data_IF_122740923865
#
_entry.id   IF_122740923865
#
_cell.length_a   1.000
_cell.length_b   1.000
_cell.length_c   1.000
_cell.angle_alpha   90.00
_cell.angle_beta   90.00
_cell.angle_gamma   90.00
#
_symmetry.space_group_name_H-M   'P 1'
#
loop_
_entity.id
_entity.type
_entity.pdbx_description
1 polymer ?
#
# COMPACT_ATOMS: atom_id res chain seq x y z
N UNK A 1 -14.97 3.92 62.06
CA UNK A 1 -13.92 3.70 60.83
C UNK A 1 -13.61 2.25 60.69
N UNK A 2 -13.55 1.61 59.22
CA UNK A 2 -12.29 1.12 58.83
C UNK A 2 -12.71 1.34 57.29
N UNK A 3 -11.51 1.33 56.85
CA UNK A 3 -11.55 2.00 55.04
C UNK A 3 -11.59 1.38 53.76
N UNK A 4 -11.64 1.93 52.92
CA UNK A 4 -12.42 1.56 52.03
C UNK A 4 -11.14 1.04 50.76
N UNK A 5 -11.11 -0.05 50.28
CA UNK A 5 -10.23 -0.45 48.79
C UNK A 5 -10.93 -0.65 47.86
N UNK A 6 -10.74 0.57 47.26
CA UNK A 6 -11.50 0.14 45.92
C UNK A 6 -10.32 0.03 45.08
N UNK A 7 -10.01 -0.79 44.71
CA UNK A 7 -8.99 -1.76 43.76
C UNK A 7 -9.12 -0.26 42.22
N UNK A 8 -8.18 0.36 42.27
CA UNK A 8 -8.27 1.49 40.95
C UNK A 8 -7.82 0.46 39.86
N UNK A 9 -8.82 0.04 38.77
CA UNK A 9 -8.61 -1.12 37.38
C UNK A 9 -7.84 0.77 36.87
N UNK A 10 -6.90 0.49 36.83
CA UNK A 10 -5.89 1.20 36.04
C UNK A 10 -6.38 1.26 34.58
N UNK A 11 -7.33 2.30 34.10
CA UNK A 11 -8.05 2.36 33.00
C UNK A 11 -6.54 2.54 32.21
N UNK A 12 -6.15 1.49 31.49
CA UNK A 12 -4.99 1.73 30.92
C UNK A 12 -5.91 2.69 29.42
N UNK A 13 -5.53 3.48 29.27
CA UNK A 13 -6.15 4.58 27.77
C UNK A 13 -5.37 3.17 26.60
N UNK A 14 -6.46 3.23 26.56
CA UNK A 14 -6.63 2.48 24.68
C UNK A 14 -6.76 3.50 23.82
N UNK A 15 -5.49 3.88 23.28
CA UNK A 15 -5.47 4.49 22.58
C UNK A 15 -5.93 4.72 21.28
N UNK A 16 -7.36 5.34 20.65
CA UNK A 16 -8.14 5.35 19.86
C UNK A 16 -7.62 4.63 18.24
N UNK A 17 -5.99 4.44 18.42
CA UNK A 17 -5.45 4.52 17.15
C UNK A 17 -4.92 2.96 16.63
N UNK A 18 -5.05 2.01 17.69
CA UNK A 18 -4.74 0.65 17.20
C UNK A 18 -6.03 -0.20 17.33
N UNK A 19 -5.93 -0.46 16.29
CA UNK A 19 -6.93 -1.91 15.52
C UNK A 19 -5.75 -3.00 16.24
N UNK A 20 -6.55 -4.30 16.22
CA UNK A 20 -6.06 -5.30 16.69
C UNK A 20 -5.14 -6.01 15.50
N UNK A 21 -4.18 -6.30 15.73
CA UNK A 21 -3.15 -6.82 14.92
C UNK A 21 -4.00 -8.24 14.15
N UNK A 22 -3.98 -8.33 12.73
CA UNK A 22 -4.59 -9.53 12.07
C UNK A 22 -3.58 -10.19 11.11
N UNK A 23 -3.92 -11.45 10.48
CA UNK A 23 -3.46 -11.90 9.64
C UNK A 23 -3.31 -10.82 8.09
N UNK A 24 -1.83 -10.63 7.74
CA UNK A 24 -1.72 -10.39 6.12
C UNK A 24 -2.52 -10.97 5.20
N UNK A 25 -3.09 -10.08 4.78
CA UNK A 25 -3.24 -10.43 3.28
C UNK A 25 -2.35 -11.64 2.45
N UNK A 26 -3.09 -12.77 1.75
CA UNK A 26 -1.71 -12.97 0.49
C UNK A 26 -1.27 -11.93 -0.42
N UNK A 27 -0.25 -11.52 -1.08
CA UNK A 27 0.07 -10.90 -2.32
C UNK A 27 -1.02 -11.50 -3.16
N UNK A 28 -1.25 -9.76 -3.80
CA UNK A 28 -2.76 -9.87 -4.81
C UNK A 28 -3.13 -8.50 -4.89
N UNK A 29 -4.47 -8.67 -5.61
CA UNK A 29 -5.45 -7.27 -5.94
C UNK A 29 -6.09 -7.95 -4.48
N UNK A 30 -6.01 -6.69 -3.79
CA UNK A 30 -7.64 -6.26 -2.69
C UNK A 30 -8.74 -5.42 -3.50
N UNK A 31 -9.01 -4.74 -4.22
CA UNK A 31 -9.80 -3.96 -4.92
C UNK A 31 -9.68 -3.70 -6.30
N UNK A 32 -10.55 -3.51 -7.30
CA UNK A 32 -10.94 -3.62 -8.39
C UNK A 32 -11.60 -2.63 -8.72
N UNK A 33 -11.75 -1.13 -8.80
CA UNK A 33 -12.47 -0.57 -9.00
C UNK A 33 -12.63 0.40 -10.70
N UNK A 34 -11.33 0.06 -11.67
CA UNK A 34 -11.52 0.65 -12.67
C UNK A 34 -12.81 0.14 -13.48
N UNK A 35 -12.98 1.15 -14.08
CA UNK A 35 -14.62 0.91 -15.34
C UNK A 35 -13.63 0.11 -16.57
N UNK A 36 -12.50 0.11 -16.87
CA UNK A 36 -11.83 -0.23 -17.74
C UNK A 36 -11.16 -1.61 -17.97
N UNK A 37 -10.79 -1.96 -18.99
CA UNK A 37 -10.35 -3.74 -18.90
C UNK A 37 -8.97 -3.49 -18.77
N UNK A 38 -8.38 -4.96 -17.78
CA UNK A 38 -7.50 -5.17 -17.56
C UNK A 38 -6.35 -5.42 -18.74
N UNK A 39 -5.49 -4.47 -18.94
CA UNK A 39 -5.11 -5.18 -19.98
C UNK A 39 -3.00 -4.70 -20.42
N UNK A 40 -2.77 -3.91 -19.88
CA UNK A 40 -0.98 -3.53 -19.43
C UNK A 40 -0.58 -3.83 -18.55
N UNK A 41 0.38 -4.60 -18.56
CA UNK A 41 1.63 -5.33 -17.73
C UNK A 41 1.60 -4.48 -16.60
N UNK A 42 1.72 -4.93 -14.96
CA UNK A 42 2.50 -4.45 -14.28
C UNK A 42 2.89 -5.17 -13.02
N UNK A 43 4.49 -5.82 -13.08
CA UNK A 43 4.91 -6.08 -12.22
C UNK A 43 5.58 -5.27 -11.02
N UNK A 44 5.38 -5.77 -9.88
CA UNK A 44 5.70 -4.99 -8.76
C UNK A 44 6.97 -5.90 -7.58
N UNK A 45 8.04 -5.36 -7.69
CA UNK A 45 8.95 -6.77 -7.13
C UNK A 45 9.29 -6.27 -5.55
N UNK A 46 9.06 -6.82 -4.51
CA UNK A 46 9.76 -6.32 -3.19
C UNK A 46 11.08 -7.19 -2.86
N UNK A 47 11.91 -6.56 -3.19
CA UNK A 47 13.74 -7.33 -2.54
C UNK A 47 13.22 -8.24 -1.72
N UNK A 48 13.74 -9.53 -1.71
CA UNK A 48 13.91 -10.68 -0.52
C UNK A 48 14.50 -10.36 0.78
N UNK A 49 15.01 -9.08 0.67
CA UNK A 49 16.24 -8.50 1.79
C UNK A 49 15.04 -7.59 2.56
N UNK A 50 14.04 -7.03 1.86
CA UNK A 50 13.04 -6.22 2.44
C UNK A 50 12.21 -7.10 3.93
N UNK A 51 12.10 -6.03 4.77
CA UNK A 51 11.17 -6.58 5.77
C UNK A 51 9.87 -6.54 6.00
N UNK A 52 9.57 -5.37 5.23
CA UNK A 52 8.23 -4.55 4.76
C UNK A 52 7.28 -5.31 4.00
N UNK A 53 5.93 -5.19 4.32
CA UNK A 53 4.97 -5.05 3.41
C UNK A 53 4.26 -4.38 2.68
N UNK A 54 3.35 -4.63 1.41
CA UNK A 54 2.85 -2.98 1.15
C UNK A 54 1.51 -3.06 0.84
N UNK A 55 1.00 -2.10 1.21
CA UNK A 55 -0.39 -1.62 0.68
C UNK A 55 -0.27 -0.61 -0.08
N UNK A 56 -0.76 -0.97 -1.69
CA UNK A 56 -0.21 0.10 -3.02
C UNK A 56 -1.71 0.43 -3.45
N UNK A 57 -1.51 1.62 -3.75
CA UNK A 57 -3.09 1.75 -4.63
C UNK A 57 -2.34 2.49 -6.10
N UNK A 58 -2.84 2.80 -6.69
CA UNK A 58 -2.79 2.87 -8.42
C UNK A 58 -4.11 4.23 -8.22
N UNK A 59 -3.96 5.10 -8.25
CA UNK A 59 -4.61 6.30 -7.75
C UNK A 59 -4.37 6.86 -10.00
N UNK A 60 -5.51 6.94 -10.63
CA UNK A 60 -5.61 7.60 -11.79
C UNK A 60 -5.68 9.28 -11.60
N UNK A 61 -4.89 9.45 -12.51
CA UNK A 61 -4.67 11.05 -12.74
C UNK A 61 -5.40 11.80 -12.53
N UNK A 62 -6.49 11.35 -13.87
CA UNK A 62 -7.36 12.19 -14.58
C UNK A 62 -8.84 12.54 -13.46
N UNK A 63 -9.37 11.36 -12.87
CA UNK A 63 -10.15 11.40 -12.05
C UNK A 63 -9.92 11.66 -10.28
N UNK A 64 -8.69 11.45 -9.78
CA UNK A 64 -8.41 11.52 -8.36
C UNK A 64 -8.79 10.13 -7.68
N UNK A 65 -8.60 9.42 -8.18
CA UNK A 65 -9.52 7.70 -7.70
C UNK A 65 -8.56 6.61 -7.76
N UNK A 66 -8.85 5.94 -6.57
CA UNK A 66 -8.00 4.70 -6.55
C UNK A 66 -8.91 3.48 -7.60
N UNK A 67 -8.08 2.97 -8.65
CA UNK A 67 -8.81 2.41 -9.79
C UNK A 67 -8.19 0.89 -9.52
N UNK A 68 -7.24 1.06 -8.60
CA UNK A 68 -6.57 -1.05 -8.09
C UNK A 68 -6.18 -0.63 -6.78
N UNK A 69 -6.19 -1.46 -5.70
CA UNK A 69 -5.21 -1.46 -4.58
C UNK A 69 -4.56 -3.31 -4.51
N UNK A 70 -3.49 -2.98 -3.75
CA UNK A 70 -3.15 -4.42 -3.70
C UNK A 70 -2.74 -4.49 -2.47
N UNK A 71 -1.99 -5.45 -2.25
CA UNK A 71 -1.28 -5.95 -1.11
C UNK A 71 0.01 -6.85 -1.45
N UNK A 72 1.24 -6.48 -1.09
CA UNK A 72 2.80 -7.33 -1.44
C UNK A 72 3.41 -7.89 -0.28
N UNK A 73 3.35 -9.06 0.21
CA UNK A 73 4.26 -8.82 1.10
C UNK A 73 5.55 -9.27 0.95
N UNK A 74 6.58 -8.73 2.27
CA UNK A 74 8.00 -9.02 1.78
C UNK A 74 8.51 -10.20 1.10
N UNK A 75 9.86 -9.48 0.15
CA UNK A 75 10.51 -10.34 -0.39
C UNK A 75 9.17 -11.14 -1.27
N UNK A 76 8.12 -10.78 -1.96
CA UNK A 76 7.08 -11.33 -2.83
C UNK A 76 6.99 -10.78 -4.20
N UNK A 77 6.93 -11.17 -5.19
CA UNK A 77 6.12 -10.31 -6.28
C UNK A 77 4.83 -10.22 -6.86
N UNK A 78 4.31 -9.58 -7.71
CA UNK A 78 3.01 -9.55 -8.13
C UNK A 78 2.87 -8.57 -9.87
N UNK A 79 2.75 -9.83 -10.24
CA UNK A 79 2.47 -9.54 -11.76
C UNK A 79 0.97 -9.48 -12.26
N UNK A 80 0.64 -8.30 -12.62
CA UNK A 80 -0.63 -8.12 -12.63
C UNK A 80 -0.94 -7.33 -14.21
N UNK A 81 -2.28 -7.49 -14.72
CA UNK A 81 -2.86 -6.14 -15.70
C UNK A 81 -3.60 -5.22 -15.10
N UNK A 82 -3.06 -3.64 -15.65
CA UNK A 82 -3.71 -2.58 -15.22
C UNK A 82 -4.56 -1.68 -16.40
N UNK A 83 -6.09 -1.05 -16.67
CA UNK A 83 -6.26 -0.80 -17.15
C UNK A 83 -5.26 0.19 -18.19
N UNK A 84 -5.89 0.46 -19.32
CA UNK A 84 -4.94 1.76 -19.93
C UNK A 84 -5.35 3.21 -19.15
N UNK A 85 -4.16 3.97 -18.88
CA UNK A 85 -4.30 5.43 -18.22
C UNK A 85 -2.47 6.09 -17.84
N UNK A 86 -2.97 7.09 -17.06
CA UNK A 86 -1.39 7.47 -16.31
C UNK A 86 -1.94 7.45 -14.86
N UNK A 87 -1.57 7.30 -14.08
CA UNK A 87 -1.30 6.52 -12.65
C UNK A 87 -0.07 7.39 -11.83
N UNK A 88 -0.73 7.81 -10.54
CA UNK A 88 0.16 7.84 -9.49
C UNK A 88 0.41 7.11 -8.57
N UNK A 89 1.26 5.89 -8.13
CA UNK A 89 1.49 4.55 -7.56
C UNK A 89 1.55 5.59 -6.21
N UNK A 90 0.78 5.28 -5.02
CA UNK A 90 1.31 5.35 -3.52
C UNK A 90 1.10 4.57 -3.06
N UNK A 91 1.93 4.05 -1.84
CA UNK A 91 2.25 3.12 -1.24
C UNK A 91 2.41 3.18 0.60
N UNK A 92 1.96 2.46 1.12
CA UNK A 92 1.94 2.37 2.71
C UNK A 92 2.86 1.25 3.17
N UNK A 93 3.10 1.05 3.71
CA UNK A 93 4.65 0.05 4.24
C UNK A 93 4.86 0.18 5.40
N UNK A 94 5.08 -1.66 5.77
CA UNK A 94 5.50 -1.89 7.33
C UNK A 94 5.71 -3.44 7.80
N UNK A 95 6.09 -4.10 9.06
CA UNK A 95 6.56 -5.29 9.25
C UNK A 95 4.65 -5.96 9.60
N UNK A 96 3.94 -5.26 10.09
CA UNK A 96 2.60 -5.67 10.82
C UNK A 96 1.48 -5.42 10.31
N UNK A 97 0.42 -6.49 10.18
CA UNK A 97 -1.32 -5.25 9.65
C UNK A 97 -2.26 -5.50 10.25
N UNK A 98 -2.76 -4.42 10.40
CA UNK A 98 -3.90 -4.32 11.47
C UNK A 98 -5.17 -4.11 10.80
N UNK A 99 -5.33 -4.47 9.57
CA UNK A 99 -6.56 -3.81 8.69
C UNK A 99 -6.36 -2.72 7.69
N UNK A 100 -7.02 -2.81 6.33
CA UNK A 100 -7.51 -1.86 5.41
C UNK A 100 -7.33 -0.73 6.20
N UNK A 101 -8.12 -0.42 7.79
CA UNK A 101 -8.48 1.32 7.81
C UNK A 101 -7.53 1.63 9.11
N UNK A 102 -6.50 0.45 9.44
CA UNK A 102 -5.37 1.18 10.07
C UNK A 102 -4.02 0.77 9.52
N UNK A 103 -3.83 0.15 8.15
CA UNK A 103 -2.72 -0.33 7.75
C UNK A 103 -1.57 -1.25 8.10
N UNK A 104 -0.85 -0.75 8.81
CA UNK A 104 0.84 -1.02 9.54
C UNK A 104 0.57 -0.76 10.66
N UNK A 105 -0.70 0.14 11.14
CA UNK A 105 -0.51 0.89 12.33
C UNK A 105 -0.25 1.72 12.67
N UNK A 106 0.68 2.50 13.85
CA UNK A 106 1.27 3.80 13.79
C UNK A 106 2.07 4.06 13.57
N UNK A 107 3.12 2.76 13.22
CA UNK A 107 4.29 2.99 12.35
C UNK A 107 4.08 2.76 10.95
N UNK A 108 3.13 3.15 10.12
CA UNK A 108 2.75 3.25 8.98
C UNK A 108 3.79 4.52 8.45
N UNK A 109 4.54 3.99 7.30
CA UNK A 109 4.80 4.71 6.49
C UNK A 109 4.14 4.84 5.21
N UNK A 110 4.13 5.94 4.66
CA UNK A 110 3.26 6.34 3.20
C UNK A 110 4.25 7.39 2.21
N UNK A 111 4.31 7.05 1.08
CA UNK A 111 5.11 7.79 -0.32
C UNK A 111 4.08 7.52 -0.99
N UNK A 112 4.44 8.25 -2.47
CA UNK A 112 4.02 8.36 -3.34
C UNK A 112 5.41 8.21 -4.38
N UNK A 113 4.93 7.70 -5.82
CA UNK A 113 5.94 7.91 -6.51
C UNK A 113 5.66 9.59 -7.02
N UNK A 114 7.41 9.90 -7.75
CA UNK A 114 7.24 11.30 -8.25
C UNK A 114 7.25 11.30 -9.54
N UNK A 115 6.79 10.15 -10.28
CA UNK A 115 7.18 9.43 -11.63
C UNK A 115 5.35 9.54 -11.56
N UNK A 116 4.98 9.68 -13.00
CA UNK A 116 3.17 8.93 -13.47
C UNK A 116 3.47 7.59 -14.23
N UNK A 117 3.00 6.27 -14.23
CA UNK A 117 3.36 5.22 -14.71
C UNK A 117 1.82 5.26 -16.15
N UNK A 118 2.51 5.66 -16.88
CA UNK A 118 1.61 5.76 -18.25
C UNK A 118 1.66 4.23 -18.89
N UNK A 119 0.37 3.80 -19.10
CA UNK A 119 0.05 2.52 -19.49
C UNK A 119 -0.56 2.48 -20.73
N UNK A 120 0.21 2.71 -22.14
CA UNK A 120 -0.55 2.33 -23.54
C UNK A 120 -0.76 1.39 -24.14
N UNK A 121 -1.21 1.66 -25.43
CA UNK A 121 -1.14 0.72 -26.27
C UNK A 121 -0.47 1.50 -27.70
N UNK A 122 0.41 0.56 -28.60
CA UNK A 122 0.48 1.08 -29.27
C UNK A 122 0.42 -0.19 -31.01
N UNK A 123 0.99 -0.07 -32.13
CA UNK A 123 1.17 -1.03 -33.01
C UNK A 123 1.88 -2.52 -32.43
N UNK A 124 2.56 -2.65 -31.39
CA UNK A 124 3.08 -3.99 -30.68
C UNK A 124 2.40 -4.53 -29.55
N UNK A 125 1.07 -4.12 -29.16
CA UNK A 125 0.70 -4.16 -28.15
C UNK A 125 0.47 -2.81 -27.05
N UNK A 126 0.05 -3.24 -25.69
CA UNK A 126 0.12 -2.82 -24.16
C UNK A 126 1.64 -2.58 -24.12
N UNK A 127 1.71 -1.18 -23.43
CA UNK A 127 2.58 -0.70 -22.88
C UNK A 127 2.55 -0.61 -21.34
N UNK A 128 3.64 -1.35 -20.23
CA UNK A 128 3.53 -1.29 -19.22
C UNK A 128 4.74 -1.46 -18.28
N UNK A 129 4.57 -1.79 -16.93
CA UNK A 129 5.83 -1.19 -16.08
C UNK A 129 6.35 -2.25 -15.47
N UNK A 130 7.41 -2.44 -14.99
CA UNK A 130 8.21 -3.19 -13.59
C UNK A 130 8.47 -2.06 -12.50
N UNK A 131 7.92 -2.68 -11.91
CA UNK A 131 9.10 -1.64 -10.24
C UNK A 131 9.42 -2.40 -9.57
N UNK A 132 10.70 -1.89 -8.95
CA UNK A 132 11.25 -2.54 -7.94
C UNK A 132 11.16 -1.75 -6.69
N UNK A 133 10.28 -1.81 -5.64
CA UNK A 133 10.05 -0.76 -4.37
C UNK A 133 11.21 -1.26 -3.24
N UNK A 134 12.25 -0.69 -2.69
CA UNK A 134 13.22 -0.59 -1.59
C UNK A 134 12.88 0.68 -1.12
N UNK A 135 12.61 -0.07 0.33
CA UNK A 135 13.13 1.32 1.35
C UNK A 135 13.82 2.11 1.51
N UNK A 136 15.44 1.35 0.77
CA UNK A 136 16.32 1.98 0.74
C UNK A 136 16.75 2.88 -0.84
N UNK A 137 17.31 3.89 -0.64
CA UNK A 137 17.28 5.57 -1.84
C UNK A 137 17.82 4.62 -3.26
N UNK A 138 18.60 3.34 -3.31
CA UNK A 138 18.99 2.67 -4.63
C UNK A 138 18.30 2.25 -5.31
N UNK A 139 17.09 2.12 -5.08
CA UNK A 139 15.97 1.37 -6.17
C UNK A 139 15.63 2.47 -7.54
N UNK A 140 14.80 1.84 -8.11
CA UNK A 140 14.82 2.23 -10.08
C UNK A 140 13.80 3.68 -9.64
N UNK A 141 13.26 3.64 -8.58
CA UNK A 141 11.56 4.47 -8.12
C UNK A 141 12.22 5.86 -7.34
N UNK A 142 11.68 6.92 -7.67
CA UNK A 142 12.31 8.43 -6.74
C UNK A 142 10.73 8.06 -6.02
N UNK A 143 10.56 8.25 -4.99
CA UNK A 143 9.26 8.51 -3.98
C UNK A 143 9.58 9.32 -3.32
N UNK A 144 8.21 9.98 -2.48
CA UNK A 144 7.99 11.37 -1.34
C UNK A 144 7.48 11.06 -0.04
N UNK A 145 7.66 10.79 0.61
CA UNK A 145 7.19 10.50 1.94
C UNK A 145 5.73 11.59 1.93
N UNK A 146 4.56 11.19 2.19
CA UNK A 146 3.36 11.87 2.26
C UNK A 146 2.92 11.41 3.65
N UNK A 147 1.61 11.89 4.36
CA UNK A 147 0.84 12.14 5.37
C UNK A 147 -0.58 10.92 5.05
N UNK A 148 -1.17 10.57 6.20
CA UNK A 148 -1.98 9.57 5.84
C UNK A 148 -3.18 10.15 5.43
N UNK A 149 -3.39 11.25 5.71
CA UNK A 149 -4.83 12.26 4.79
C UNK A 149 -4.27 12.42 3.48
N UNK A 150 -3.28 12.46 3.06
CA UNK A 150 -2.66 12.38 1.55
C UNK A 150 -3.18 10.51 0.53
N UNK A 151 -2.71 9.82 1.40
CA UNK A 151 -2.98 8.23 1.11
C UNK A 151 -3.92 7.93 0.54
#
# INVERSE_FOLDING_TARGET
LIAIAIGIYSIMSHDPLEGKEVAMPQTGIIAENASGKNVAPLEIIIPKDETDSYYIKLVNIKTDKTDMAMFIRAGESLDILVPLGSYELRYACGEKWYGEEYLFGKNTEYYKTDDTFDFTEDKKGYNGWTVELTYHADGNLNSSEIKDDDF
#
